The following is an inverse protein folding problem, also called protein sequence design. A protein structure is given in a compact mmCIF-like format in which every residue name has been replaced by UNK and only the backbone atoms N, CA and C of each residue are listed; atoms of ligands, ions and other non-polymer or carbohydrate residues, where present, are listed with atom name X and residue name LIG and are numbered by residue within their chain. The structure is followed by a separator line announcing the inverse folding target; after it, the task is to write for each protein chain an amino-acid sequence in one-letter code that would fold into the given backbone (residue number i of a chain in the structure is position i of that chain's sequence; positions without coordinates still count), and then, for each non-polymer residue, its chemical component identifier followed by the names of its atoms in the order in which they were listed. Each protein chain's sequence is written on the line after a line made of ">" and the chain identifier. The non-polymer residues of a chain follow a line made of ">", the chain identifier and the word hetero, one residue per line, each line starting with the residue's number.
data_IF_636557608932
#
_entry.id   IF_636557608932
#
_cell.length_a   1.000
_cell.length_b   1.000
_cell.length_c   1.000
_cell.angle_alpha   90.00
_cell.angle_beta   90.00
_cell.angle_gamma   90.00
#
_symmetry.space_group_name_H-M   'P 1'
#
loop_
_entity.id
_entity.type
_entity.pdbx_description
1 polymer ?
#
# COMPACT_ATOMS: atom_id res chain seq x y z
N UNK A 1 3.73 -27.06 -10.44
CA UNK A 1 2.82 -26.87 -9.47
C UNK A 1 1.70 -26.23 -9.40
N UNK A 2 0.45 -27.24 -9.46
CA UNK A 2 -0.59 -26.95 -9.64
C UNK A 2 -1.38 -26.75 -8.12
N UNK A 3 -1.89 -25.65 -8.34
CA UNK A 3 -2.49 -24.79 -6.66
C UNK A 3 -3.92 -24.84 -7.16
N UNK A 4 -5.13 -25.09 -7.05
CA UNK A 4 -6.63 -24.93 -6.62
C UNK A 4 -6.78 -23.38 -6.94
N UNK A 5 -7.22 -22.55 -7.51
CA UNK A 5 -7.12 -21.42 -7.92
C UNK A 5 -8.00 -20.78 -5.83
N UNK A 6 -7.33 -19.71 -5.99
CA UNK A 6 -7.47 -19.12 -4.82
C UNK A 6 -7.42 -17.02 -4.69
N UNK A 7 -9.19 -16.98 -4.28
CA UNK A 7 -8.84 -15.58 -4.32
C UNK A 7 -7.70 -14.99 -3.09
N UNK A 8 -6.72 -14.23 -3.07
CA UNK A 8 -5.82 -13.95 -2.37
C UNK A 8 -6.02 -12.18 -2.70
N UNK A 9 -6.87 -11.82 -3.23
CA UNK A 9 -6.93 -10.22 -3.44
C UNK A 9 -7.39 -9.61 -2.17
N UNK A 10 -7.76 -9.91 -1.40
CA UNK A 10 -7.67 -9.75 0.35
C UNK A 10 -6.43 -10.12 1.17
N UNK A 11 -5.78 -10.69 0.56
CA UNK A 11 -4.36 -11.50 1.34
C UNK A 11 -2.97 -11.12 0.18
N UNK A 12 -3.06 -9.91 0.08
CA UNK A 12 -1.71 -9.48 -1.00
C UNK A 12 -0.36 -10.06 -0.62
N UNK A 13 0.65 -10.22 -1.66
CA UNK A 13 1.83 -10.70 -1.22
C UNK A 13 2.08 -12.34 -0.97
N UNK A 14 0.79 -12.93 -0.99
CA UNK A 14 0.84 -14.34 -0.47
C UNK A 14 1.42 -15.53 -1.42
N UNK A 15 2.34 -16.44 -0.60
CA UNK A 15 2.64 -17.33 -1.15
C UNK A 15 1.96 -18.71 -1.15
N UNK A 16 1.72 -19.11 -2.21
CA UNK A 16 0.66 -20.42 -2.54
C UNK A 16 1.35 -21.64 -2.86
N UNK A 17 0.81 -23.04 -1.81
CA UNK A 17 1.87 -24.33 -2.02
C UNK A 17 0.55 -24.88 -1.77
N UNK A 18 0.55 -26.46 -2.69
CA UNK A 18 -0.45 -27.35 -2.46
C UNK A 18 0.23 -28.39 -1.98
N UNK A 19 -0.31 -28.93 -0.88
CA UNK A 19 0.08 -30.20 -0.05
C UNK A 19 -1.23 -31.33 0.28
N UNK A 20 -0.88 -32.44 -1.06
CA UNK A 20 -2.21 -33.26 -0.88
C UNK A 20 -3.54 -33.02 -1.12
N UNK A 21 -2.94 -32.23 -2.42
CA UNK A 21 -4.45 -31.84 -2.73
C UNK A 21 -5.31 -30.87 -1.64
N UNK A 22 -4.89 -29.84 -0.67
CA UNK A 22 -5.07 -28.63 -0.33
C UNK A 22 -4.28 -28.40 0.03
N UNK A 23 -4.53 -26.70 -1.19
CA UNK A 23 -4.11 -25.46 -1.46
C UNK A 23 -3.60 -24.56 0.41
N UNK A 24 -2.50 -24.76 0.67
CA UNK A 24 -2.36 -23.40 1.31
C UNK A 24 -1.74 -21.85 1.18
N UNK A 25 -2.07 -21.27 2.08
CA UNK A 25 -2.39 -19.96 1.53
C UNK A 25 -0.71 -18.92 2.55
N UNK A 26 0.28 -18.60 2.50
CA UNK A 26 0.96 -17.99 3.34
C UNK A 26 1.00 -16.52 3.05
N UNK A 27 0.06 -15.57 3.96
CA UNK A 27 0.31 -14.22 3.58
C UNK A 27 1.48 -13.43 3.75
N UNK A 28 1.54 -12.38 3.16
CA UNK A 28 2.15 -11.50 2.74
C UNK A 28 3.99 -12.37 2.76
N UNK A 29 4.04 -13.62 2.60
CA UNK A 29 5.17 -13.97 2.39
C UNK A 29 5.98 -13.66 1.50
N UNK A 30 5.48 -13.38 0.42
CA UNK A 30 6.25 -12.52 -0.75
C UNK A 30 6.71 -11.38 -0.48
N UNK A 31 6.55 -10.52 0.54
CA UNK A 31 7.22 -9.34 1.10
C UNK A 31 8.39 -10.16 1.30
N UNK A 32 8.82 -10.37 1.91
CA UNK A 32 10.24 -10.67 2.69
C UNK A 32 10.64 -12.13 1.29
N UNK A 33 10.66 -12.12 0.55
CA UNK A 33 11.04 -13.19 -0.72
C UNK A 33 11.80 -12.26 -1.58
N UNK A 34 13.84 -13.13 -1.72
CA UNK A 34 14.56 -12.18 -2.57
C UNK A 34 14.33 -12.36 -4.04
N UNK A 35 13.22 -12.96 -4.60
CA UNK A 35 12.92 -12.90 -5.96
C UNK A 35 12.32 -11.59 -5.18
N UNK A 36 11.30 -11.08 -4.92
CA UNK A 36 10.00 -10.28 -5.30
C UNK A 36 10.86 -9.03 -4.67
N UNK A 37 11.72 -8.99 -4.15
CA UNK A 37 12.86 -7.58 -3.76
C UNK A 37 13.83 -7.60 -4.99
N UNK A 38 14.14 -8.80 -5.71
CA UNK A 38 15.17 -8.26 -6.95
C UNK A 38 14.12 -8.17 -8.23
N UNK A 39 13.14 -8.38 -8.05
CA UNK A 39 12.36 -7.86 -9.23
C UNK A 39 12.10 -6.89 -9.21
N UNK A 40 11.59 -6.52 -7.55
CA UNK A 40 10.92 -4.42 -7.83
C UNK A 40 12.38 -3.87 -8.01
N UNK A 41 13.46 -4.16 -7.91
CA UNK A 41 14.51 -3.29 -8.20
C UNK A 41 15.17 -3.39 -9.63
N UNK A 42 14.41 -4.96 -10.46
CA UNK A 42 15.18 -4.86 -11.93
C UNK A 42 14.00 -4.09 -12.89
N UNK A 43 12.63 -4.25 -12.40
CA UNK A 43 11.10 -4.12 -13.61
C UNK A 43 12.05 -2.63 -14.39
N UNK A 44 12.13 -1.63 -13.05
CA UNK A 44 12.60 -0.30 -13.02
C UNK A 44 13.80 0.00 -14.64
N UNK A 45 14.56 -0.74 -14.15
CA UNK A 45 16.01 -0.48 -14.90
C UNK A 45 15.53 -1.45 -16.11
N UNK A 46 14.77 -2.04 -16.53
CA UNK A 46 14.31 -2.66 -17.51
C UNK A 46 13.64 -2.33 -18.67
N UNK A 47 12.62 -1.05 -17.75
CA UNK A 47 11.82 -0.51 -19.22
C UNK A 47 12.76 0.11 -19.97
N UNK A 48 12.59 -0.57 -21.17
CA UNK A 48 13.36 0.48 -22.61
C UNK A 48 12.60 0.64 -23.76
N UNK A 49 11.53 1.39 -23.24
CA UNK A 49 10.56 1.96 -23.89
C UNK A 49 11.38 3.13 -24.71
N UNK A 50 11.54 3.67 -26.13
CA UNK A 50 12.53 4.31 -26.59
C UNK A 50 11.75 5.26 -26.91
N UNK A 51 10.41 5.43 -26.58
CA UNK A 51 9.01 6.60 -27.03
C UNK A 51 9.55 7.97 -25.84
N UNK A 52 10.40 8.98 -26.39
CA UNK A 52 10.25 10.10 -25.08
C UNK A 52 8.80 10.35 -24.32
N UNK A 53 7.54 10.79 -25.87
CA UNK A 53 6.30 10.66 -24.87
C UNK A 53 5.84 9.79 -24.56
N UNK A 54 5.77 9.16 -23.36
CA UNK A 54 5.77 7.44 -22.77
C UNK A 54 4.20 7.88 -22.23
N UNK A 55 3.17 7.09 -23.27
CA UNK A 55 1.66 7.83 -22.55
C UNK A 55 1.43 6.67 -21.36
N UNK A 56 2.39 6.10 -20.97
CA UNK A 56 1.94 5.40 -19.57
C UNK A 56 2.75 5.51 -18.59
N UNK A 57 2.41 6.01 -17.15
CA UNK A 57 3.24 6.36 -16.12
C UNK A 57 3.27 5.13 -15.51
N UNK A 58 4.14 4.34 -15.48
CA UNK A 58 4.25 3.30 -14.26
C UNK A 58 4.93 3.63 -13.34
N UNK A 59 4.23 3.47 -12.09
CA UNK A 59 4.48 3.07 -10.87
C UNK A 59 5.05 1.49 -10.08
N UNK A 60 5.88 2.17 -10.02
CA UNK A 60 6.93 0.31 -9.62
C UNK A 60 7.56 -0.07 -8.40
N UNK A 61 7.28 1.12 -6.91
CA UNK A 61 6.59 1.08 -5.56
C UNK A 61 6.21 -0.51 -5.28
N UNK A 62 6.58 -1.50 -4.40
CA UNK A 62 5.34 -2.46 -4.20
C UNK A 62 4.71 -2.27 -3.60
N UNK A 63 4.79 -0.77 -1.77
CA UNK A 63 3.63 -0.42 -0.92
C UNK A 63 3.55 1.23 -1.71
N UNK A 64 2.36 1.57 -1.74
CA UNK A 64 1.77 2.57 -2.51
C UNK A 64 0.02 2.48 -1.49
N UNK A 65 -0.68 3.17 -1.49
CA UNK A 65 -2.46 3.31 -0.79
C UNK A 65 -2.67 2.46 -1.42
N UNK A 66 -2.54 1.71 -2.89
CA UNK A 66 -3.43 0.75 -3.16
C UNK A 66 -3.00 -1.33 -2.59
N UNK A 67 -1.67 -1.30 -2.46
CA UNK A 67 -1.28 -2.38 -1.77
C UNK A 67 -1.62 -2.22 -0.44
N UNK A 68 -1.17 -1.03 0.30
CA UNK A 68 -1.63 -0.80 1.54
C UNK A 68 -2.81 -1.01 2.24
N UNK A 69 -3.74 -0.49 1.61
CA UNK A 69 -4.65 -0.71 1.80
C UNK A 69 -5.76 -1.73 1.79
N UNK A 70 -5.24 -3.11 0.53
CA UNK A 70 -5.21 -4.59 0.82
C UNK A 70 -4.21 -4.95 1.90
N UNK A 71 -3.69 -4.62 2.56
CA UNK A 71 -2.72 -5.01 3.43
C UNK A 71 -3.39 -4.85 4.78
N UNK A 72 -3.88 -3.94 5.35
CA UNK A 72 -4.79 -3.05 6.12
C UNK A 72 -6.12 -4.17 6.20
N UNK A 73 -6.66 -4.10 5.35
CA UNK A 73 -7.85 -5.43 5.42
C UNK A 73 -7.48 -6.65 5.12
N UNK A 74 -6.46 -7.43 5.06
CA UNK A 74 -5.86 -8.28 5.36
C UNK A 74 -5.37 -8.77 6.80
N UNK A 75 -4.83 -7.76 7.42
CA UNK A 75 -4.73 -7.69 8.84
C UNK A 75 -6.52 -8.20 9.35
N UNK A 76 -7.23 -7.23 9.26
CA UNK A 76 -8.28 -7.92 9.57
C UNK A 76 -8.99 -9.09 9.30
N UNK A 77 -8.95 -9.16 8.07
CA UNK A 77 -9.16 -11.18 7.45
C UNK A 77 -8.52 -11.52 8.93
N UNK A 78 -7.00 -11.45 8.70
CA UNK A 78 -6.10 -13.06 9.94
C UNK A 78 -6.65 -12.45 10.87
N UNK A 79 -7.09 -11.22 12.09
CA UNK A 79 -7.88 -11.25 13.30
C UNK A 79 -9.09 -11.88 13.45
N UNK A 80 -10.16 -11.55 12.48
CA UNK A 80 -11.20 -12.58 12.60
C UNK A 80 -11.30 -13.95 12.48
N UNK A 81 -10.16 -14.19 11.30
CA UNK A 81 -10.22 -15.65 11.72
C UNK A 81 -9.81 -16.24 12.68
N UNK A 82 -8.47 -15.77 13.36
CA UNK A 82 -8.30 -15.79 14.68
C UNK A 82 -9.55 -16.28 16.02
N UNK A 83 -9.85 -14.47 15.38
CA UNK A 83 -11.09 -14.90 16.57
C UNK A 83 -12.26 -15.53 16.18
N UNK A 84 -12.59 -16.29 15.53
CA UNK A 84 -13.93 -16.93 14.70
C UNK A 84 -13.30 -18.43 15.01
N UNK A 85 -11.77 -18.95 14.83
CA UNK A 85 -11.58 -20.64 15.34
C UNK A 85 -10.77 -20.95 16.37
N UNK A 86 -10.69 -19.56 17.13
CA UNK A 86 -9.73 -19.77 18.14
C UNK A 86 -8.38 -19.08 17.96
N UNK A 87 -7.35 -18.86 18.90
CA UNK A 87 -6.31 -18.65 18.51
C UNK A 87 -5.34 -19.75 18.67
N UNK A 88 -5.90 -20.91 19.51
CA UNK A 88 -4.80 -21.88 19.12
C UNK A 88 -5.42 -23.40 18.48
N UNK A 89 -6.05 -22.61 16.94
CA UNK A 89 -6.35 -23.44 15.99
C UNK A 89 -5.26 -23.88 15.16
N UNK A 90 -4.74 -24.89 15.08
CA UNK A 90 -3.35 -25.77 13.95
C UNK A 90 -3.61 -24.85 12.19
N UNK A 91 -4.88 -25.20 12.18
CA UNK A 91 -4.86 -24.26 10.70
C UNK A 91 -6.34 -23.68 10.94
N UNK A 92 -6.69 -22.26 9.60
CA UNK A 92 -7.64 -21.64 9.62
C UNK A 92 -8.21 -21.90 7.55
N UNK A 93 -9.65 -21.87 8.09
CA UNK A 93 -10.34 -22.19 6.77
C UNK A 93 -10.12 -20.92 6.05
N UNK A 94 -9.92 -20.53 4.75
CA UNK A 94 -9.69 -19.31 4.18
C UNK A 94 -10.45 -19.63 2.75
N UNK A 95 -11.52 -19.29 2.22
CA UNK A 95 -11.88 -19.54 1.00
C UNK A 95 -11.87 -21.11 0.46
N UNK A 96 -11.55 -21.37 0.11
CA UNK A 96 -10.94 -22.89 -0.72
C UNK A 96 -9.70 -23.72 0.03
N UNK A 97 -8.85 -22.45 0.48
CA UNK A 97 -7.56 -23.13 1.14
C UNK A 97 -7.56 -23.12 2.58
N UNK A 98 -6.17 -23.04 2.97
CA UNK A 98 -5.80 -23.46 4.36
C UNK A 98 -5.42 -22.23 4.46
N UNK A 99 -4.91 -21.90 6.14
CA UNK A 99 -3.61 -21.09 6.09
C UNK A 99 -3.31 -21.90 8.17
N UNK A 100 -2.13 -22.08 7.84
CA UNK A 100 -1.45 -22.53 9.37
C UNK A 100 -1.36 -21.78 10.15
N UNK A 101 -1.39 -22.22 11.49
CA UNK A 101 -1.09 -20.70 12.24
C UNK A 101 -0.13 -20.03 12.14
N UNK A 102 1.18 -20.47 12.64
CA UNK A 102 2.27 -20.34 12.05
C UNK A 102 2.22 -19.00 10.78
N UNK A 103 1.63 -19.84 9.49
CA UNK A 103 1.66 -18.46 8.48
C UNK A 103 0.59 -17.27 8.37
N UNK A 104 -0.28 -17.82 9.35
CA UNK A 104 -1.05 -16.66 9.98
C UNK A 104 -0.57 -15.67 10.88
N UNK A 105 0.02 -15.77 11.87
CA UNK A 105 0.99 -15.44 13.05
C UNK A 105 2.27 -14.06 11.68
N UNK A 106 2.58 -15.01 11.01
CA UNK A 106 3.54 -14.43 9.88
C UNK A 106 3.83 -13.30 9.04
N UNK A 107 2.11 -13.68 8.66
CA UNK A 107 1.22 -12.73 7.67
C UNK A 107 0.87 -11.58 8.45
N UNK A 108 0.43 -11.76 9.51
CA UNK A 108 0.27 -10.22 10.66
C UNK A 108 1.52 -9.58 10.77
N UNK A 109 2.25 -10.34 11.13
CA UNK A 109 3.38 -9.60 11.24
C UNK A 109 4.52 -9.10 9.66
N UNK A 110 4.14 -9.59 9.30
CA UNK A 110 5.14 -9.00 7.67
C UNK A 110 4.22 -7.96 7.08
N UNK A 111 2.11 -7.93 6.81
CA UNK A 111 1.89 -6.80 6.62
C UNK A 111 2.19 -5.61 7.94
N UNK A 112 2.21 -5.95 9.32
CA UNK A 112 2.40 -5.19 10.21
C UNK A 112 3.83 -4.25 9.72
N UNK A 113 5.03 -4.94 9.11
CA UNK A 113 6.01 -4.26 8.99
C UNK A 113 5.69 -3.65 7.93
N UNK A 114 5.33 -3.79 7.02
CA UNK A 114 4.72 -3.58 5.39
C UNK A 114 4.07 -1.91 5.40
N UNK A 115 3.01 -2.26 6.47
CA UNK A 115 2.41 -0.78 6.53
C UNK A 115 3.11 0.16 7.49
N UNK A 116 3.80 -0.51 8.59
CA UNK A 116 4.91 0.86 9.35
C UNK A 116 5.71 1.19 8.48
N UNK A 117 6.31 0.73 7.86
CA UNK A 117 7.56 1.33 6.44
C UNK A 117 7.16 2.21 5.57
N UNK A 118 5.84 1.90 4.94
CA UNK A 118 5.01 2.52 4.41
C UNK A 118 4.74 4.02 4.99
N UNK A 119 3.99 3.95 6.00
CA UNK A 119 3.48 5.37 6.41
C UNK A 119 4.97 5.82 7.14
N UNK A 120 6.11 5.36 7.77
CA UNK A 120 6.82 5.77 8.11
C UNK A 120 7.84 6.99 7.24
N UNK A 121 7.82 5.75 5.82
CA UNK A 121 8.81 6.71 4.63
C UNK A 121 7.85 7.91 4.47
N UNK A 122 6.41 7.70 3.98
CA UNK A 122 5.79 9.00 3.81
C UNK A 122 6.01 10.39 5.14
N UNK A 123 5.89 9.87 6.72
CA UNK A 123 6.43 10.36 7.67
C UNK A 123 7.29 11.22 8.03
N UNK A 124 8.29 10.48 7.16
CA UNK A 124 10.20 11.03 7.47
C UNK A 124 10.57 11.52 6.20
N UNK A 125 9.87 11.84 5.24
CA UNK A 125 9.97 12.22 3.70
C UNK A 125 9.63 13.76 4.19
N UNK A 126 8.31 14.42 5.25
CA UNK A 126 7.78 15.51 5.74
C UNK A 126 8.35 15.75 6.87
N UNK A 127 8.92 15.21 7.57
CA UNK A 127 9.90 15.64 8.61
C UNK A 127 11.49 16.17 8.14
N UNK A 128 11.86 15.35 7.31
CA UNK A 128 13.67 15.87 6.87
C UNK A 128 12.64 16.97 5.82
N UNK A 129 12.10 17.54 4.94
CA UNK A 129 11.70 19.24 4.24
C UNK A 129 10.90 20.20 5.15
N UNK A 130 10.64 19.51 6.39
CA UNK A 130 9.66 20.65 7.24
C UNK A 130 10.81 21.67 7.49
N UNK A 131 10.98 22.38 7.40
CA UNK A 131 11.53 24.05 8.13
C UNK A 131 10.82 24.56 9.21
N UNK A 132 10.42 23.88 10.24
CA UNK A 132 9.77 24.22 11.00
C UNK A 132 10.18 24.44 12.80
N UNK A 133 10.77 25.35 13.71
CA UNK A 133 10.46 25.12 14.83
C UNK A 133 9.93 24.67 16.16
N UNK A 134 7.95 25.12 16.07
CA UNK A 134 7.94 24.14 17.08
C UNK A 134 6.83 23.37 16.83
N UNK A 135 6.03 22.14 17.66
CA UNK A 135 5.63 21.39 16.76
C UNK A 135 4.20 21.80 16.62
N UNK A 136 3.50 22.60 16.27
CA UNK A 136 2.63 23.41 15.87
C UNK A 136 2.72 23.79 14.43
N UNK A 137 3.92 23.88 14.36
CA UNK A 137 3.77 24.51 12.51
C UNK A 137 4.42 23.06 11.92
N UNK A 138 5.05 22.09 13.05
CA UNK A 138 5.24 21.03 11.99
C UNK A 138 3.56 19.63 11.70
N UNK A 139 2.18 20.41 13.40
CA UNK A 139 1.21 20.12 13.24
C UNK A 139 0.65 20.09 11.77
N UNK A 140 0.77 21.68 11.24
CA UNK A 140 0.38 21.91 10.20
C UNK A 140 1.00 21.96 9.15
N UNK A 141 1.90 21.64 9.22
CA UNK A 141 2.89 21.22 7.62
C UNK A 141 2.89 19.75 7.43
N UNK A 142 2.07 18.98 8.05
CA UNK A 142 1.68 17.64 7.98
C UNK A 142 -0.13 17.90 7.34
N UNK A 143 -0.82 18.68 7.46
CA UNK A 143 -2.49 19.16 7.50
C UNK A 143 -1.94 18.97 5.62
N UNK A 144 -2.71 17.99 5.07
CA UNK A 144 -2.81 17.28 3.06
C UNK A 144 -3.83 18.63 2.87
N UNK A 145 -2.94 18.55 1.73
CA UNK A 145 -3.29 20.33 0.65
C UNK A 145 -4.01 20.14 -0.56
N UNK A 146 -4.17 18.10 -1.03
CA UNK A 146 -4.59 18.19 -2.08
C UNK A 146 -5.68 17.49 -1.94
N UNK A 147 -6.58 17.58 -3.10
CA UNK A 147 -7.94 17.53 -3.51
C UNK A 147 -8.58 15.81 -3.15
N UNK A 148 -6.99 15.30 -3.90
CA UNK A 148 -7.67 13.78 -3.79
C UNK A 148 -6.85 13.34 -3.23
N UNK A 149 -6.98 11.82 -2.78
CA UNK A 149 -6.32 11.03 -1.69
C UNK A 149 -7.09 10.22 -1.30
N UNK A 150 -8.17 10.55 -0.68
CA UNK A 150 -9.17 9.85 0.65
C UNK A 150 -9.69 8.65 -0.61
N UNK A 151 -10.46 7.76 0.42
CA UNK A 151 -11.08 6.33 -0.35
C UNK A 151 -10.11 5.47 -1.02
N UNK A 152 -10.72 4.58 -2.13
CA UNK A 152 -10.06 3.87 -2.60
C UNK A 152 -9.15 4.87 -3.72
N UNK A 153 -8.27 3.14 -3.65
CA UNK A 153 -6.85 3.79 -5.01
C UNK A 153 -7.05 2.29 -5.78
N UNK A 154 -6.79 3.02 -7.71
CA UNK A 154 -7.06 2.13 -8.81
C UNK A 154 -5.55 1.73 -9.34
N UNK A 155 -5.83 0.77 -10.09
CA UNK A 155 -4.51 0.70 -10.77
C UNK A 155 -5.45 0.40 -12.23
N UNK A 156 -4.59 1.49 -13.16
CA UNK A 156 -4.37 1.76 -14.19
C UNK A 156 -3.40 1.43 -15.14
N UNK A 157 -3.52 -0.24 -15.92
CA UNK A 157 -2.32 -0.18 -16.41
C UNK A 157 -1.02 -0.11 -15.49
N UNK A 158 -0.47 0.06 -14.25
CA UNK A 158 0.34 0.31 -13.58
C UNK A 158 0.72 1.64 -13.14
N UNK A 159 -0.61 2.68 -13.63
CA UNK A 159 -0.49 3.41 -12.66
C UNK A 159 -1.68 3.79 -11.72
N UNK A 160 -0.72 4.07 -10.41
CA UNK A 160 -1.32 3.91 -9.70
C UNK A 160 -2.05 5.26 -8.96
N UNK A 161 -3.44 5.83 -8.65
CA UNK A 161 -4.12 6.99 -8.58
C UNK A 161 -5.50 6.73 -7.70
N UNK A 162 -5.77 7.49 -7.07
CA UNK A 162 -6.74 7.90 -6.26
C UNK A 162 -7.99 7.44 -7.22
N UNK A 163 -8.91 6.76 -6.82
CA UNK A 163 -10.36 6.32 -7.55
C UNK A 163 -10.85 7.66 -8.29
N UNK A 164 -11.35 8.59 -7.37
CA UNK A 164 -11.72 9.54 -7.44
C UNK A 164 -11.50 10.68 -8.78
N UNK A 165 -9.99 10.40 -8.79
CA UNK A 165 -9.60 11.49 -9.81
C UNK A 165 -9.56 10.99 -10.91
N UNK A 166 -9.25 9.21 -11.00
CA UNK A 166 -9.96 8.53 -12.46
C UNK A 166 -11.36 9.23 -12.40
N UNK A 167 -12.11 8.75 -11.67
CA UNK A 167 -13.56 8.98 -12.29
C UNK A 167 -13.46 10.31 -12.60
N UNK A 168 -13.29 11.36 -11.83
CA UNK A 168 -13.78 12.90 -12.40
C UNK A 168 -13.29 13.11 -13.85
N UNK A 169 -12.06 12.52 -14.14
CA UNK A 169 -11.39 12.51 -15.66
C UNK A 169 -12.69 11.71 -16.05
N UNK A 170 -13.22 10.35 -16.05
CA UNK A 170 -13.99 9.86 -17.09
C UNK A 170 -14.99 10.85 -17.52
N UNK A 171 -15.95 11.26 -16.05
CA UNK A 171 -16.63 12.17 -16.40
C UNK A 171 -16.53 13.67 -17.11
N UNK A 172 -15.17 14.04 -17.02
CA UNK A 172 -14.52 15.29 -17.76
C UNK A 172 -14.72 14.29 -20.03
N UNK A 173 -14.33 13.03 -19.56
CA UNK A 173 -14.47 13.00 -20.94
C UNK A 173 -15.84 12.71 -21.40
N UNK A 174 -16.83 12.10 -20.55
CA UNK A 174 -18.65 11.78 -20.87
C UNK A 174 -18.90 13.01 -21.72
N UNK A 175 -18.44 14.63 -20.30
CA UNK A 175 -18.97 15.65 -21.27
C UNK A 175 -18.61 16.27 -22.45
N UNK A 176 -17.38 15.83 -22.77
CA UNK A 176 -16.44 16.05 -24.05
C UNK A 176 -15.77 17.61 -23.33
N UNK A 177 -15.24 17.43 -22.21
CA UNK A 177 -14.50 18.58 -21.96
C UNK A 177 -12.96 18.04 -22.25
N UNK A 178 -12.74 16.65 -22.22
CA UNK A 178 -11.37 16.23 -22.62
C UNK A 178 -11.89 15.15 -23.96
N UNK A 179 -11.74 16.25 -25.52
CA UNK A 179 -12.34 15.27 -26.43
C UNK A 179 -11.18 14.31 -27.66
N UNK A 180 -9.58 15.08 -27.35
CA UNK A 180 -8.58 14.04 -27.69
C UNK A 180 -7.72 13.67 -27.01
N UNK A 181 -6.93 12.75 -27.83
CA UNK A 181 -5.54 11.41 -27.17
C UNK A 181 -4.59 12.59 -26.33
N UNK A 182 -4.04 13.66 -26.33
CA UNK A 182 -3.36 14.47 -26.15
C UNK A 182 -3.86 15.38 -24.99
N UNK A 183 -5.26 15.01 -25.13
CA UNK A 183 -5.42 16.55 -23.98
C UNK A 183 -5.94 14.91 -22.53
N UNK A 184 -6.22 13.86 -23.32
CA UNK A 184 -5.99 12.64 -21.85
C UNK A 184 -4.95 12.64 -21.60
N UNK A 185 -3.59 12.48 -22.61
CA UNK A 185 -2.68 11.95 -21.86
C UNK A 185 -1.92 13.26 -20.78
N UNK A 186 -2.43 14.28 -21.19
CA UNK A 186 -2.02 15.60 -20.39
C UNK A 186 -2.86 14.98 -18.66
N UNK A 187 -4.18 15.02 -19.08
CA UNK A 187 -4.73 14.53 -17.39
C UNK A 187 -4.69 13.73 -16.94
N UNK A 188 -3.36 12.45 -17.30
CA UNK A 188 -2.83 11.16 -17.22
C UNK A 188 -1.99 11.49 -16.32
N UNK A 189 -0.80 12.65 -17.19
CA UNK A 189 0.71 13.16 -16.86
C UNK A 189 0.50 14.15 -15.03
N UNK A 190 -0.84 14.73 -15.70
CA UNK A 190 -1.18 15.81 -14.29
C UNK A 190 -1.54 14.87 -12.62
N UNK A 191 -2.78 13.49 -13.06
CA UNK A 191 -2.94 12.89 -12.01
C UNK A 191 -1.07 12.12 -11.15
N UNK A 192 -0.34 11.85 -12.46
CA UNK A 192 0.75 10.99 -12.11
C UNK A 192 1.68 11.86 -10.96
N UNK A 193 1.56 13.18 -11.40
CA UNK A 193 2.73 14.47 -11.16
C UNK A 193 2.65 14.38 -9.81
N UNK A 194 0.94 14.60 -9.08
CA UNK A 194 0.74 14.68 -8.13
C UNK A 194 0.28 13.65 -7.26
N UNK A 195 0.90 12.24 -7.78
CA UNK A 195 0.98 10.29 -6.71
C UNK A 195 1.48 11.36 -5.49
N UNK A 196 2.76 12.09 -4.90
CA UNK A 196 2.73 11.47 -3.45
C UNK A 196 1.87 13.09 -2.46
N UNK A 197 1.20 14.04 -2.98
CA UNK A 197 0.62 15.20 -2.61
C UNK A 197 -0.77 14.12 -2.18
N UNK A 198 -1.03 12.86 -2.74
CA UNK A 198 -2.46 12.10 -3.28
C UNK A 198 -2.12 10.95 -1.79
N UNK A 199 -1.09 10.58 -2.45
CA UNK A 199 -0.34 9.41 -1.16
C UNK A 199 -0.32 10.20 0.41
N UNK A 200 0.39 11.42 0.33
CA UNK A 200 0.22 11.75 1.70
C UNK A 200 -1.14 12.08 2.61
N UNK A 201 -2.12 12.48 1.87
CA UNK A 201 -3.10 12.56 2.20
C UNK A 201 -3.95 11.46 2.86
N UNK A 202 -4.00 10.20 1.73
CA UNK A 202 -4.47 8.72 2.02
C UNK A 202 -3.68 8.88 3.32
N UNK A 203 -2.24 8.46 3.54
CA UNK A 203 -1.65 8.09 4.39
C UNK A 203 -1.63 8.68 6.03
N UNK A 204 -2.30 10.11 5.86
CA UNK A 204 -2.45 10.80 6.94
C UNK A 204 -3.94 10.37 7.77
N UNK A 205 -4.79 9.93 6.85
CA UNK A 205 -5.83 9.59 7.33
C UNK A 205 -5.78 8.03 7.68
N UNK A 206 -5.35 7.45 6.67
CA UNK A 206 -4.92 5.42 7.30
C UNK A 206 -4.00 5.36 8.41
N UNK A 207 -2.93 6.46 8.60
CA UNK A 207 -2.34 6.42 9.85
C UNK A 207 -3.28 6.98 11.00
N UNK A 208 -4.07 7.57 11.16
CA UNK A 208 -5.06 7.80 11.76
C UNK A 208 -6.12 6.75 12.64
N UNK A 209 -6.84 6.17 11.65
CA UNK A 209 -7.32 5.07 11.79
C UNK A 209 -6.61 3.78 12.24
N UNK A 210 -5.15 3.53 12.02
CA UNK A 210 -4.50 2.24 12.06
C UNK A 210 -3.90 2.59 13.20
N UNK A 211 -3.01 3.56 14.15
CA UNK A 211 -2.78 4.16 15.02
C UNK A 211 -3.71 5.13 16.25
N UNK A 212 -4.91 5.25 15.65
CA UNK A 212 -6.07 5.96 16.77
C UNK A 212 -5.75 7.35 17.28
N UNK A 213 -4.88 8.18 16.24
CA UNK A 213 -4.61 9.73 16.63
C UNK A 213 -4.00 10.22 15.32
N UNK A 214 -4.36 11.53 15.24
CA UNK A 214 -4.25 12.50 14.49
C UNK A 214 -2.95 13.04 14.15
N UNK A 215 -1.78 12.86 13.05
CA UNK A 215 -0.75 13.75 12.84
C UNK A 215 -1.35 15.15 13.18
N UNK A 216 -2.25 15.64 13.13
CA UNK A 216 -1.96 17.29 12.95
C UNK A 216 -2.47 17.34 14.76
N UNK A 217 -2.76 16.69 16.02
CA UNK A 217 -2.73 16.41 17.65
C UNK A 217 -1.42 15.18 18.02
N UNK A 218 -0.78 15.36 17.10
CA UNK A 218 0.58 14.08 17.69
C UNK A 218 1.48 15.09 18.55
N UNK A 219 1.85 14.16 19.55
CA UNK A 219 2.70 14.32 20.90
C UNK A 219 3.77 14.14 19.91
N UNK A 220 5.26 14.78 20.48
CA UNK A 220 6.33 14.50 20.06
C UNK A 220 6.46 13.27 20.71
N UNK A 221 6.36 12.29 21.38
CA UNK A 221 6.34 10.92 21.53
C UNK A 221 5.67 9.73 20.51
N UNK A 222 4.29 10.41 20.40
CA UNK A 222 3.66 9.86 19.50
C UNK A 222 4.76 9.58 17.82
N UNK A 223 5.44 11.00 17.68
CA UNK A 223 6.38 11.58 16.68
C UNK A 223 7.10 10.46 16.98
N UNK A 224 7.90 10.39 17.86
CA UNK A 224 9.05 9.77 18.18
C UNK A 224 8.64 7.71 18.11
N UNK A 225 7.40 7.45 18.24
CA UNK A 225 7.04 5.93 18.29
C UNK A 225 7.10 5.42 16.86
N UNK A 226 6.45 6.34 16.10
CA UNK A 226 6.13 6.10 14.88
C UNK A 226 7.20 6.28 14.07
N UNK A 227 8.24 7.04 14.03
CA UNK A 227 10.09 6.94 13.53
C UNK A 227 10.28 5.55 14.28
N UNK A 228 10.01 5.55 15.22
CA UNK A 228 11.17 4.11 15.85
C UNK A 228 10.02 2.77 15.35
N UNK A 229 8.64 2.74 14.78
CA UNK A 229 7.93 1.71 14.33
C UNK A 229 8.89 1.34 12.74
N UNK A 230 9.03 2.59 12.22
CA UNK A 230 9.47 2.47 11.00
C UNK A 230 10.74 1.97 10.68
N UNK A 231 11.34 2.29 11.87
CA UNK A 231 12.88 1.73 11.96
C UNK A 231 12.75 0.30 12.27
N UNK A 232 12.11 -0.03 12.81
CA UNK A 232 12.18 -1.32 13.26
C UNK A 232 11.53 -2.31 12.34
N UNK A 233 10.49 -1.84 11.24
CA UNK A 233 9.87 -1.92 10.11
C UNK A 233 10.82 -2.58 8.45
N UNK A 234 12.02 -1.13 8.58
CA UNK A 234 13.01 -1.86 7.76
C UNK A 234 13.95 -2.48 7.67
N UNK A 235 14.03 -2.54 9.17
CA UNK A 235 15.58 -3.84 9.74
C UNK A 235 14.41 -5.02 9.20
N UNK A 236 13.41 -5.32 10.00
CA UNK A 236 12.95 -6.22 9.79
C UNK A 236 12.48 -6.53 8.51
N UNK A 237 12.16 -5.88 7.26
CA UNK A 237 11.81 -6.58 6.40
C UNK A 237 13.33 -6.63 5.02
N UNK A 238 14.00 -5.64 5.26
CA UNK A 238 15.66 -6.20 4.49
C UNK A 238 16.54 -7.26 4.81
N UNK A 239 16.22 -7.92 6.13
CA UNK A 239 16.90 -8.48 6.05
C UNK A 239 16.15 -10.23 6.11
#
# INVERSE_FOLDING_TARGET
>A
IHVSHQDTSDLPFSYLIEQQSTSYIMPGANLKSVGTIRDAKKWPQRDRRADPDKLDSINYNLLSPYTIHKMLKGVSVLKELQRVSGETSDTYSYQSGKIKSSSLVNGLKYYGYAIDKFFGNSLITRLMNADCRTLEELREAFVPKSAYGDGDWVDIAGMIAPKKAVSDLLDAVERGDVSDVDSLNRCFEDIHSEYYSYEWRWACKAMEEYYGFSLAEASVDDLSELVQRWRNSVVSLDK
#
